data_IF_737090977337
#
_entry.id   IF_737090977337
#
_cell.length_a   1.000
_cell.length_b   1.000
_cell.length_c   1.000
_cell.angle_alpha   90.00
_cell.angle_beta   90.00
_cell.angle_gamma   90.00
#
_symmetry.space_group_name_H-M   'P 1'
#
loop_
_entity.id
_entity.type
_entity.pdbx_description
1 polymer ?
2 non-polymer ?
3 non-polymer ?
4 non-polymer ?
5 non-polymer ?
6 non-polymer ?
7 water ?
#
# COMPACT_ATOMS: atom_id res chain seq x y z
N UNK A 1 -1.06 17.87 3.30
CA UNK A 1 -1.72 16.84 2.38
C UNK A 1 -1.90 15.55 3.14
N UNK A 2 -2.90 14.72 2.74
CA UNK A 2 -3.19 13.42 3.38
C UNK A 2 -3.45 12.37 2.30
N UNK A 3 -3.09 11.13 2.63
CA UNK A 3 -3.43 9.97 1.81
C UNK A 3 -4.73 9.38 2.36
N UNK A 4 -5.75 9.30 1.51
CA UNK A 4 -7.01 8.67 1.91
C UNK A 4 -6.97 7.27 1.28
N UNK A 5 -6.95 6.23 2.16
CA UNK A 5 -6.92 4.80 1.69
C UNK A 5 -8.27 4.16 2.05
N UNK A 6 -9.06 3.85 1.02
CA UNK A 6 -10.41 3.31 1.25
C UNK A 6 -10.44 1.86 0.71
N UNK A 7 -11.02 0.95 1.50
CA UNK A 7 -11.23 -0.44 1.01
C UNK A 7 -12.73 -0.58 0.81
N UNK A 8 -13.12 -0.84 -0.42
CA UNK A 8 -14.59 -0.84 -0.76
C UNK A 8 -14.98 -2.14 -1.53
N UNK A 9 -16.27 -2.38 -1.66
CA UNK A 9 -16.75 -3.51 -2.46
C UNK A 9 -16.46 -3.29 -3.95
N UNK A 10 -16.03 -4.35 -4.64
CA UNK A 10 -15.83 -4.22 -6.08
C UNK A 10 -17.09 -3.73 -6.84
N UNK A 11 -18.30 -4.15 -6.38
CA UNK A 11 -19.55 -3.73 -7.06
C UNK A 11 -19.81 -2.23 -6.95
N UNK A 12 -19.32 -1.64 -5.85
CA UNK A 12 -19.54 -0.18 -5.61
C UNK A 12 -18.41 0.68 -6.18
N UNK A 13 -17.22 0.09 -6.43
CA UNK A 13 -16.10 0.92 -6.91
C UNK A 13 -16.46 1.87 -8.11
N UNK A 14 -17.11 1.37 -9.22
CA UNK A 14 -17.42 2.30 -10.33
C UNK A 14 -18.23 3.52 -9.90
N UNK A 15 -19.15 3.34 -8.95
CA UNK A 15 -19.93 4.52 -8.37
C UNK A 15 -19.03 5.46 -7.56
N UNK A 16 -18.06 4.90 -6.82
CA UNK A 16 -17.07 5.74 -6.09
C UNK A 16 -16.21 6.56 -7.10
N UNK A 17 -15.69 5.93 -8.16
CA UNK A 17 -14.87 6.60 -9.15
C UNK A 17 -15.69 7.76 -9.81
N UNK A 18 -16.93 7.49 -10.20
CA UNK A 18 -17.79 8.48 -10.87
C UNK A 18 -18.07 9.69 -9.88
N UNK A 19 -18.36 9.39 -8.59
CA UNK A 19 -18.67 10.46 -7.60
C UNK A 19 -17.44 11.38 -7.43
N UNK A 20 -16.21 10.80 -7.34
CA UNK A 20 -15.00 11.63 -7.25
C UNK A 20 -14.79 12.45 -8.54
N UNK A 21 -14.90 11.82 -9.71
CA UNK A 21 -14.68 12.53 -10.99
C UNK A 21 -15.66 13.71 -11.16
N UNK A 22 -16.89 13.53 -10.75
CA UNK A 22 -17.90 14.58 -10.85
C UNK A 22 -17.53 15.85 -10.09
N UNK A 23 -16.74 15.72 -9.05
CA UNK A 23 -16.28 16.83 -8.26
C UNK A 23 -14.81 17.22 -8.53
N UNK A 24 -14.28 16.73 -9.66
CA UNK A 24 -12.96 17.10 -10.14
C UNK A 24 -11.78 16.36 -9.48
N UNK A 25 -12.09 15.28 -8.71
CA UNK A 25 -11.00 14.50 -8.11
C UNK A 25 -10.60 13.40 -9.10
N UNK A 26 -9.56 13.61 -9.92
CA UNK A 26 -9.29 12.67 -11.06
C UNK A 26 -8.16 11.69 -10.74
N UNK A 27 -7.15 12.17 -10.02
CA UNK A 27 -5.93 11.37 -9.77
C UNK A 27 -6.29 10.31 -8.71
N UNK A 28 -5.96 9.07 -9.01
CA UNK A 28 -6.19 7.96 -8.01
C UNK A 28 -5.46 6.68 -8.45
N UNK A 29 -5.06 5.88 -7.43
CA UNK A 29 -4.31 4.61 -7.66
C UNK A 29 -5.16 3.45 -7.06
N UNK A 30 -5.38 2.36 -7.84
CA UNK A 30 -6.30 1.29 -7.42
C UNK A 30 -5.56 -0.03 -7.46
N UNK A 31 -5.83 -0.82 -6.43
CA UNK A 31 -5.20 -2.16 -6.27
C UNK A 31 -6.27 -3.20 -6.00
N UNK A 32 -6.16 -4.37 -6.67
CA UNK A 32 -7.02 -5.49 -6.24
C UNK A 32 -6.41 -6.15 -4.95
N UNK A 33 -7.25 -6.27 -3.88
CA UNK A 33 -6.76 -6.85 -2.61
C UNK A 33 -7.73 -7.92 -2.10
N UNK A 34 -7.39 -8.57 -0.99
CA UNK A 34 -8.37 -9.46 -0.31
C UNK A 34 -8.53 -9.04 1.12
N UNK A 35 -9.64 -9.30 1.77
CA UNK A 35 -9.77 -8.85 3.16
C UNK A 35 -10.78 -9.69 3.93
N UNK A 36 -10.71 -9.62 5.26
CA UNK A 36 -11.85 -10.02 6.14
C UNK A 36 -12.05 -8.96 7.19
N UNK A 37 -13.23 -9.00 7.82
CA UNK A 37 -13.58 -8.13 8.96
C UNK A 37 -13.98 -9.01 10.14
N UNK A 38 -14.81 -8.44 11.02
CA UNK A 38 -15.33 -9.15 12.24
C UNK A 38 -16.27 -10.31 11.84
N UNK A 39 -17.01 -10.14 10.75
CA UNK A 39 -18.04 -11.16 10.41
C UNK A 39 -17.43 -12.56 10.27
N UNK A 40 -18.00 -13.57 10.94
CA UNK A 40 -17.45 -14.91 10.95
C UNK A 40 -16.68 -15.31 12.24
N UNK A 41 -16.22 -14.27 12.98
CA UNK A 41 -15.48 -14.49 14.22
C UNK A 41 -14.22 -15.33 13.98
N UNK A 42 -13.96 -16.28 14.88
CA UNK A 42 -12.69 -17.03 14.81
C UNK A 42 -12.73 -18.12 13.71
N UNK A 43 -13.90 -18.72 13.46
CA UNK A 43 -14.05 -19.67 12.34
C UNK A 43 -15.50 -19.94 12.00
N UNK A 44 -15.71 -20.76 10.95
CA UNK A 44 -17.03 -21.06 10.42
C UNK A 44 -17.13 -22.59 10.15
N UNK A 45 -18.29 -23.02 9.64
CA UNK A 45 -18.54 -24.41 9.07
C UNK A 45 -19.70 -24.45 8.06
N UNK A 46 -19.77 -25.51 7.20
CA UNK A 46 -18.95 -26.72 7.35
C UNK A 46 -18.94 -28.02 6.43
N UNK A 47 -20.07 -28.50 5.85
CA UNK A 47 -20.17 -29.86 5.20
C UNK A 47 -19.07 -30.92 5.62
N UNK A 48 -19.03 -31.34 6.90
CA UNK A 48 -19.60 -30.67 8.09
C UNK A 48 -18.49 -30.36 9.11
N UNK A 49 -17.37 -29.87 8.60
CA UNK A 49 -16.17 -29.55 9.35
C UNK A 49 -15.89 -28.03 9.49
N UNK A 50 -14.93 -27.67 10.34
CA UNK A 50 -14.64 -26.25 10.52
C UNK A 50 -13.63 -25.73 9.45
N UNK A 51 -13.80 -24.46 9.06
CA UNK A 51 -12.95 -23.84 8.02
C UNK A 51 -12.52 -22.45 8.53
N UNK A 52 -11.43 -21.87 7.98
CA UNK A 52 -11.08 -20.50 8.36
C UNK A 52 -12.11 -19.55 7.66
N UNK A 53 -12.35 -18.35 8.24
CA UNK A 53 -13.04 -17.25 7.51
C UNK A 53 -12.23 -16.82 6.28
N UNK A 54 -12.94 -16.69 5.13
CA UNK A 54 -12.33 -16.49 3.82
C UNK A 54 -11.88 -15.05 3.68
N UNK A 55 -10.66 -14.88 3.17
CA UNK A 55 -10.26 -13.54 2.68
C UNK A 55 -10.90 -13.40 1.26
N UNK A 56 -11.77 -12.43 1.09
CA UNK A 56 -12.52 -12.24 -0.19
C UNK A 56 -12.04 -10.95 -0.93
N UNK A 57 -12.22 -10.94 -2.29
CA UNK A 57 -11.74 -9.76 -3.07
C UNK A 57 -12.46 -8.45 -2.69
N UNK A 58 -11.64 -7.40 -2.61
CA UNK A 58 -12.08 -5.96 -2.43
C UNK A 58 -11.27 -5.09 -3.34
N UNK A 59 -11.67 -3.81 -3.45
CA UNK A 59 -10.84 -2.84 -4.24
C UNK A 59 -10.30 -1.80 -3.28
N UNK A 60 -9.00 -1.62 -3.34
CA UNK A 60 -8.38 -0.55 -2.56
C UNK A 60 -8.21 0.70 -3.47
N UNK A 61 -8.70 1.83 -2.97
CA UNK A 61 -8.52 3.13 -3.61
C UNK A 61 -7.53 3.98 -2.77
N UNK A 62 -6.48 4.54 -3.39
CA UNK A 62 -5.66 5.53 -2.69
C UNK A 62 -5.77 6.86 -3.45
N UNK A 63 -6.10 7.95 -2.72
CA UNK A 63 -6.15 9.28 -3.32
C UNK A 63 -5.50 10.24 -2.36
N UNK A 64 -4.49 10.96 -2.84
CA UNK A 64 -3.79 11.95 -2.00
C UNK A 64 -4.36 13.34 -2.35
N UNK A 65 -4.77 14.06 -1.30
CA UNK A 65 -5.48 15.36 -1.52
C UNK A 65 -4.97 16.43 -0.54
N UNK A 66 -5.27 17.72 -0.81
CA UNK A 66 -4.96 18.79 0.16
C UNK A 66 -5.73 18.61 1.49
N UNK A 67 -5.19 19.14 2.58
CA UNK A 67 -5.85 18.95 3.92
C UNK A 67 -7.27 19.48 3.90
N UNK A 68 -7.50 20.61 3.23
CA UNK A 68 -8.84 21.22 3.17
C UNK A 68 -9.90 20.50 2.36
N UNK A 69 -9.46 19.44 1.64
CA UNK A 69 -10.39 18.62 0.81
C UNK A 69 -10.75 17.29 1.47
N UNK A 70 -10.09 16.96 2.58
CA UNK A 70 -10.27 15.58 3.18
C UNK A 70 -11.72 15.30 3.57
N UNK A 71 -12.37 16.24 4.28
CA UNK A 71 -13.72 15.91 4.79
C UNK A 71 -14.65 15.80 3.58
N UNK A 72 -14.55 16.64 2.55
CA UNK A 72 -15.39 16.51 1.30
C UNK A 72 -15.19 15.12 0.68
N UNK A 73 -13.95 14.67 0.47
CA UNK A 73 -13.71 13.36 -0.20
C UNK A 73 -14.21 12.22 0.68
N UNK A 74 -14.01 12.27 2.01
CA UNK A 74 -14.61 11.24 2.91
C UNK A 74 -16.15 11.15 2.64
N UNK A 75 -16.88 12.27 2.60
CA UNK A 75 -18.34 12.26 2.34
C UNK A 75 -18.65 11.62 1.00
N UNK A 76 -17.91 11.98 -0.06
CA UNK A 76 -18.14 11.42 -1.45
C UNK A 76 -17.97 9.93 -1.42
N UNK A 77 -16.94 9.41 -0.71
CA UNK A 77 -16.73 7.94 -0.65
C UNK A 77 -17.80 7.26 0.18
N UNK A 78 -18.11 7.78 1.40
CA UNK A 78 -19.10 7.13 2.29
C UNK A 78 -20.39 7.04 1.53
N UNK A 79 -20.80 8.13 0.84
CA UNK A 79 -22.16 8.03 0.21
C UNK A 79 -22.26 7.07 -1.01
N UNK A 80 -21.19 6.97 -1.80
CA UNK A 80 -21.13 6.12 -3.01
C UNK A 80 -20.76 4.65 -2.70
N UNK A 81 -20.03 4.36 -1.59
CA UNK A 81 -19.63 2.95 -1.28
C UNK A 81 -20.65 2.26 -0.36
N UNK A 82 -21.49 3.04 0.35
CA UNK A 82 -22.47 2.48 1.34
C UNK A 82 -23.48 1.50 0.70
N UNK A 83 -23.73 0.38 1.42
CA UNK A 83 -24.90 -0.46 1.12
C UNK A 83 -25.70 -0.66 2.40
N UNK A 84 -25.06 -0.60 3.57
CA UNK A 84 -25.76 -0.90 4.85
C UNK A 84 -25.54 -2.31 5.45
N UNK A 85 -24.82 -3.22 4.76
CA UNK A 85 -24.45 -4.60 5.29
C UNK A 85 -22.99 -4.68 5.77
N UNK A 86 -22.66 -5.55 6.74
CA UNK A 86 -21.25 -5.80 7.14
C UNK A 86 -20.39 -6.13 5.90
N UNK A 87 -19.21 -5.52 5.81
CA UNK A 87 -18.30 -5.67 4.71
C UNK A 87 -18.25 -4.42 3.80
N UNK A 88 -18.95 -3.32 4.18
CA UNK A 88 -18.92 -2.08 3.36
C UNK A 88 -17.51 -1.46 3.35
N UNK A 89 -16.66 -1.66 4.38
CA UNK A 89 -15.25 -1.19 4.27
C UNK A 89 -14.97 -0.05 5.23
N UNK A 90 -13.74 0.44 5.08
CA UNK A 90 -13.20 1.41 6.05
C UNK A 90 -12.35 2.38 5.23
N UNK A 91 -12.20 3.61 5.75
CA UNK A 91 -11.32 4.64 5.15
C UNK A 91 -10.26 4.95 6.22
N UNK A 92 -8.97 4.95 5.83
CA UNK A 92 -7.92 5.39 6.77
C UNK A 92 -7.30 6.68 6.25
N UNK A 93 -7.06 7.63 7.18
CA UNK A 93 -6.48 8.93 6.79
C UNK A 93 -5.05 8.90 7.33
N UNK A 94 -4.09 8.98 6.41
CA UNK A 94 -2.65 8.77 6.74
C UNK A 94 -1.87 10.05 6.36
N UNK A 95 -1.06 10.61 7.29
CA UNK A 95 -0.31 11.85 6.91
C UNK A 95 0.69 11.62 5.75
N UNK A 96 0.83 12.64 4.88
CA UNK A 96 1.83 12.61 3.81
C UNK A 96 2.68 13.84 4.05
N UNK A 97 4.01 13.65 4.10
CA UNK A 97 4.89 14.82 4.37
C UNK A 97 5.18 15.66 3.14
N UNK A 98 5.26 15.01 1.97
CA UNK A 98 5.27 15.72 0.68
C UNK A 98 5.00 14.82 -0.52
N UNK A 99 4.78 15.48 -1.70
CA UNK A 99 4.47 14.82 -2.95
C UNK A 99 5.45 15.40 -3.98
N UNK A 100 5.95 14.55 -4.88
CA UNK A 100 6.83 15.02 -5.97
C UNK A 100 6.19 14.58 -7.31
N UNK A 101 5.99 15.50 -8.24
CA UNK A 101 5.59 15.14 -9.63
C UNK A 101 6.79 14.73 -10.45
N UNK A 102 6.82 13.51 -10.97
CA UNK A 102 8.00 13.05 -11.69
C UNK A 102 8.32 13.88 -12.98
N UNK A 103 7.27 14.25 -13.73
CA UNK A 103 7.46 14.92 -15.05
C UNK A 103 8.17 16.27 -14.86
N UNK A 104 7.87 16.97 -13.78
CA UNK A 104 8.39 18.36 -13.65
C UNK A 104 9.31 18.59 -12.41
N UNK A 105 9.28 17.68 -11.46
CA UNK A 105 9.92 17.87 -10.17
C UNK A 105 9.13 18.74 -9.16
N UNK A 106 8.00 19.26 -9.55
CA UNK A 106 7.23 20.12 -8.63
C UNK A 106 6.74 19.39 -7.39
N UNK A 107 6.80 20.07 -6.28
CA UNK A 107 6.39 19.60 -4.95
C UNK A 107 5.22 20.40 -4.35
N UNK A 108 4.70 19.93 -3.19
CA UNK A 108 3.63 20.66 -2.42
C UNK A 108 2.22 20.49 -2.98
N UNK A 109 1.26 21.22 -2.43
CA UNK A 109 -0.21 21.17 -2.86
C UNK A 109 -0.29 21.36 -4.40
N UNK A 110 0.57 22.28 -4.87
CA UNK A 110 1.07 22.41 -6.27
C UNK A 110 1.23 21.12 -7.15
N UNK A 111 1.82 20.07 -6.60
CA UNK A 111 2.07 18.87 -7.37
C UNK A 111 0.80 18.04 -7.59
N UNK A 112 -0.18 18.25 -6.75
CA UNK A 112 -1.48 17.62 -6.90
C UNK A 112 -2.15 17.99 -8.29
N UNK A 113 -2.95 17.10 -8.84
CA UNK A 113 -3.68 16.26 -7.95
C UNK A 113 -3.28 14.87 -8.05
N UNK B 1 -4.39 5.50 16.86
CA UNK B 1 -4.32 4.16 16.13
C UNK B 1 -3.14 4.17 15.17
N UNK B 2 -2.61 3.01 14.74
CA UNK B 2 -1.44 2.84 13.83
C UNK B 2 -1.76 1.80 12.78
N UNK B 3 -1.15 1.99 11.60
CA UNK B 3 -1.23 0.97 10.52
C UNK B 3 0.06 0.12 10.64
N UNK B 4 -0.13 -1.21 10.80
CA UNK B 4 1.03 -2.18 10.87
C UNK B 4 1.09 -2.81 9.44
N UNK B 5 2.18 -2.62 8.70
CA UNK B 5 2.33 -3.14 7.30
C UNK B 5 3.47 -4.17 7.37
N UNK B 6 3.17 -5.47 7.19
CA UNK B 6 4.20 -6.52 7.31
C UNK B 6 4.34 -7.20 5.92
N UNK B 7 5.58 -7.47 5.53
CA UNK B 7 5.89 -8.25 4.28
C UNK B 7 6.45 -9.59 4.71
N UNK B 8 5.71 -10.69 4.45
CA UNK B 8 6.08 -12.02 5.01
C UNK B 8 6.20 -13.09 3.87
N UNK B 9 6.79 -14.23 4.17
CA UNK B 9 6.81 -15.34 3.16
C UNK B 9 5.39 -15.92 2.95
N UNK B 10 5.01 -16.27 1.71
CA UNK B 10 3.70 -16.82 1.48
C UNK B 10 3.51 -18.15 2.26
N UNK B 11 4.58 -18.91 2.48
CA UNK B 11 4.45 -20.19 3.22
C UNK B 11 4.12 -19.97 4.70
N UNK B 12 4.52 -18.78 5.22
CA UNK B 12 4.30 -18.47 6.68
C UNK B 12 2.98 -17.69 6.87
N UNK B 13 2.43 -17.03 5.83
CA UNK B 13 1.27 -16.20 6.03
C UNK B 13 0.06 -16.97 6.78
N UNK B 14 -0.29 -18.24 6.38
CA UNK B 14 -1.42 -18.89 7.11
C UNK B 14 -1.21 -18.92 8.63
N UNK B 15 0.06 -19.19 9.05
CA UNK B 15 0.37 -19.25 10.52
C UNK B 15 0.25 -17.84 11.19
N UNK B 16 0.69 -16.79 10.44
CA UNK B 16 0.47 -15.41 10.96
C UNK B 16 -1.03 -15.04 11.13
N UNK B 17 -1.82 -15.35 10.08
CA UNK B 17 -3.29 -15.11 10.13
C UNK B 17 -3.93 -15.83 11.34
N UNK B 18 -3.61 -17.14 11.53
CA UNK B 18 -4.22 -17.85 12.69
C UNK B 18 -3.75 -17.26 14.04
N UNK B 19 -2.48 -16.83 14.12
CA UNK B 19 -1.99 -16.30 15.43
C UNK B 19 -2.75 -15.03 15.78
N UNK B 20 -3.03 -14.18 14.74
CA UNK B 20 -3.81 -12.94 14.98
C UNK B 20 -5.26 -13.25 15.40
N UNK B 21 -5.92 -14.19 14.68
CA UNK B 21 -7.35 -14.51 14.93
C UNK B 21 -7.56 -15.09 16.34
N UNK B 22 -6.58 -15.88 16.81
CA UNK B 22 -6.60 -16.46 18.16
C UNK B 22 -6.70 -15.41 19.27
N UNK B 23 -6.12 -14.23 18.98
CA UNK B 23 -6.14 -13.10 19.94
C UNK B 23 -7.19 -12.02 19.60
N UNK B 24 -8.18 -12.35 18.71
CA UNK B 24 -9.27 -11.46 18.37
C UNK B 24 -8.99 -10.37 17.36
N UNK B 25 -7.84 -10.50 16.66
CA UNK B 25 -7.49 -9.47 15.61
C UNK B 25 -8.00 -10.02 14.29
N UNK B 26 -9.22 -9.63 13.95
CA UNK B 26 -9.89 -10.20 12.78
C UNK B 26 -9.76 -9.31 11.51
N UNK B 27 -9.84 -7.98 11.65
CA UNK B 27 -9.78 -7.10 10.46
C UNK B 27 -8.41 -7.07 9.87
N UNK B 28 -8.28 -7.32 8.57
CA UNK B 28 -6.94 -7.24 7.92
C UNK B 28 -7.13 -7.12 6.41
N UNK B 29 -6.17 -6.50 5.70
CA UNK B 29 -6.24 -6.41 4.22
C UNK B 29 -4.97 -7.02 3.70
N UNK B 30 -5.06 -7.86 2.65
CA UNK B 30 -3.89 -8.61 2.17
C UNK B 30 -3.65 -8.42 0.66
N UNK B 31 -2.40 -8.18 0.24
CA UNK B 31 -2.07 -7.95 -1.19
C UNK B 31 -0.93 -8.92 -1.62
N UNK B 32 -1.01 -9.45 -2.84
CA UNK B 32 0.11 -10.18 -3.39
C UNK B 32 1.12 -9.18 -3.98
N UNK B 33 2.41 -9.33 -3.54
CA UNK B 33 3.44 -8.33 -3.96
C UNK B 33 4.68 -9.11 -4.42
N UNK B 34 5.72 -8.39 -4.90
CA UNK B 34 7.03 -9.07 -5.16
C UNK B 34 8.05 -8.22 -4.48
N UNK B 35 9.20 -8.82 -4.16
CA UNK B 35 10.26 -8.03 -3.49
C UNK B 35 11.63 -8.64 -3.61
N UNK B 36 12.64 -7.79 -3.37
CA UNK B 36 14.00 -8.36 -3.08
C UNK B 36 14.52 -7.71 -1.78
N UNK B 37 15.57 -8.33 -1.23
CA UNK B 37 16.28 -7.82 -0.04
C UNK B 37 17.76 -7.66 -0.37
N UNK B 38 18.62 -7.65 0.68
CA UNK B 38 20.07 -7.53 0.44
C UNK B 38 20.66 -8.80 -0.24
N UNK B 39 20.01 -9.96 -0.02
CA UNK B 39 20.63 -11.24 -0.51
C UNK B 39 20.79 -11.23 -2.05
N UNK B 40 22.00 -11.56 -2.53
CA UNK B 40 22.34 -11.49 -3.96
C UNK B 40 23.17 -10.29 -4.34
N UNK B 41 23.11 -9.19 -3.57
CA UNK B 41 23.93 -8.00 -3.96
C UNK B 41 23.43 -7.39 -5.25
N UNK B 42 24.37 -6.96 -6.06
CA UNK B 42 24.09 -6.42 -7.36
C UNK B 42 23.62 -7.33 -8.49
N UNK B 43 24.14 -8.55 -8.60
CA UNK B 43 23.80 -9.48 -9.69
C UNK B 43 24.09 -10.84 -9.17
N UNK B 44 23.57 -11.84 -9.88
CA UNK B 44 23.87 -13.24 -9.61
C UNK B 44 24.41 -13.99 -10.89
N UNK B 45 24.63 -15.30 -10.73
CA UNK B 45 25.53 -16.09 -11.63
C UNK B 45 24.89 -17.14 -12.55
N UNK B 46 24.78 -16.82 -13.82
CA UNK B 46 24.47 -17.90 -14.68
C UNK B 46 25.28 -17.95 -15.93
N UNK B 47 26.57 -18.12 -15.62
CA UNK B 47 27.58 -18.69 -16.46
C UNK B 47 28.17 -17.63 -17.28
N UNK B 48 29.21 -16.99 -16.76
CA UNK B 48 29.74 -15.82 -17.45
C UNK B 48 28.53 -15.25 -18.13
N UNK B 49 27.42 -15.30 -17.41
CA UNK B 49 26.16 -14.71 -17.82
C UNK B 49 25.52 -14.14 -16.55
N UNK B 50 25.83 -12.88 -16.28
CA UNK B 50 25.22 -12.13 -15.21
C UNK B 50 23.71 -12.12 -15.41
N UNK B 51 22.94 -12.22 -14.32
CA UNK B 51 21.50 -11.98 -14.37
C UNK B 51 21.18 -11.04 -13.18
N UNK B 52 20.08 -10.31 -13.25
CA UNK B 52 19.67 -9.45 -12.14
C UNK B 52 19.16 -10.30 -10.98
N UNK B 53 19.13 -9.75 -9.76
CA UNK B 53 18.51 -10.41 -8.65
C UNK B 53 16.99 -10.36 -8.85
N UNK B 54 16.32 -11.50 -8.71
CA UNK B 54 14.87 -11.56 -9.08
C UNK B 54 13.97 -10.94 -7.98
N UNK B 55 12.93 -10.21 -8.43
CA UNK B 55 11.81 -9.90 -7.51
C UNK B 55 10.93 -11.14 -7.36
N UNK B 56 10.80 -11.67 -6.11
CA UNK B 56 10.08 -12.95 -5.91
C UNK B 56 8.78 -12.66 -5.13
N UNK B 57 7.78 -13.54 -5.26
CA UNK B 57 6.51 -13.28 -4.56
C UNK B 57 6.60 -13.31 -3.03
N UNK B 58 5.86 -12.39 -2.41
CA UNK B 58 5.73 -12.26 -0.95
C UNK B 58 4.24 -11.88 -0.67
N UNK B 59 3.81 -11.94 0.62
CA UNK B 59 2.45 -11.52 0.99
C UNK B 59 2.59 -10.23 1.87
N UNK B 60 1.82 -9.19 1.49
CA UNK B 60 1.75 -8.00 2.29
C UNK B 60 0.46 -8.05 3.16
N UNK B 61 0.65 -7.86 4.50
CA UNK B 61 -0.47 -7.78 5.46
C UNK B 61 -0.59 -6.35 5.99
N UNK B 62 -1.77 -5.71 5.91
CA UNK B 62 -1.99 -4.47 6.59
C UNK B 62 -3.04 -4.57 7.68
N UNK B 63 -2.74 -4.17 8.91
CA UNK B 63 -3.77 -4.24 9.95
C UNK B 63 -3.69 -2.91 10.78
N UNK B 64 -4.83 -2.24 10.90
CA UNK B 64 -4.89 -0.95 11.66
C UNK B 64 -5.48 -1.24 13.06
N UNK B 65 -4.75 -0.84 14.11
CA UNK B 65 -5.15 -1.15 15.51
C UNK B 65 -4.94 0.02 16.48
N UNK B 66 -5.56 -0.04 17.66
CA UNK B 66 -5.32 0.96 18.71
C UNK B 66 -3.86 1.02 19.14
N UNK B 67 -3.36 2.22 19.56
CA UNK B 67 -1.95 2.32 19.95
C UNK B 67 -1.53 1.28 20.99
N UNK B 68 -2.39 1.03 21.99
CA UNK B 68 -2.05 0.11 23.11
C UNK B 68 -1.87 -1.36 22.67
N UNK B 69 -2.33 -1.70 21.43
CA UNK B 69 -2.25 -3.08 20.90
C UNK B 69 -1.04 -3.32 19.98
N UNK B 70 -0.34 -2.24 19.60
CA UNK B 70 0.69 -2.31 18.54
C UNK B 70 1.80 -3.37 18.92
N UNK B 71 2.38 -3.32 20.17
CA UNK B 71 3.48 -4.24 20.47
C UNK B 71 3.03 -5.70 20.52
N UNK B 72 1.80 -5.92 21.00
CA UNK B 72 1.23 -7.31 21.02
C UNK B 72 1.14 -7.80 19.54
N UNK B 73 0.58 -6.98 18.64
CA UNK B 73 0.45 -7.44 17.21
C UNK B 73 1.84 -7.66 16.57
N UNK B 74 2.79 -6.73 16.78
CA UNK B 74 4.11 -6.97 16.24
C UNK B 74 4.70 -8.32 16.71
N UNK B 75 4.64 -8.59 18.02
CA UNK B 75 5.22 -9.91 18.50
C UNK B 75 4.46 -11.16 17.93
N UNK B 76 3.14 -11.06 17.76
CA UNK B 76 2.38 -12.22 17.17
C UNK B 76 2.87 -12.45 15.72
N UNK B 77 3.10 -11.37 14.96
CA UNK B 77 3.60 -11.51 13.55
C UNK B 77 5.05 -12.04 13.54
N UNK B 78 5.96 -11.40 14.33
CA UNK B 78 7.37 -11.87 14.33
C UNK B 78 7.50 -13.37 14.68
N UNK B 79 6.83 -13.80 15.74
CA UNK B 79 6.98 -15.20 16.25
C UNK B 79 6.46 -16.21 15.20
N UNK B 80 5.39 -15.86 14.44
CA UNK B 80 4.79 -16.80 13.46
C UNK B 80 5.39 -16.71 12.06
N UNK B 81 6.07 -15.57 11.75
CA UNK B 81 6.67 -15.37 10.38
C UNK B 81 8.14 -15.74 10.34
N UNK B 82 8.79 -15.87 11.53
CA UNK B 82 10.25 -16.15 11.56
C UNK B 82 10.63 -17.55 10.97
N UNK B 83 11.72 -17.60 10.22
CA UNK B 83 12.41 -18.89 9.86
C UNK B 83 13.89 -18.92 10.20
N UNK B 84 14.52 -17.75 10.26
CA UNK B 84 15.99 -17.64 10.50
C UNK B 84 16.85 -17.41 9.28
N UNK B 85 16.27 -17.54 8.08
CA UNK B 85 17.01 -17.35 6.77
C UNK B 85 16.73 -15.99 6.14
N UNK B 86 17.68 -15.50 5.34
CA UNK B 86 17.45 -14.21 4.68
C UNK B 86 16.16 -14.24 3.85
N UNK B 87 15.38 -13.16 3.89
CA UNK B 87 14.10 -13.07 3.15
C UNK B 87 12.86 -13.19 4.08
N UNK B 88 13.09 -13.30 5.40
CA UNK B 88 11.94 -13.44 6.36
C UNK B 88 11.03 -12.17 6.35
N UNK B 89 11.55 -10.95 6.07
CA UNK B 89 10.68 -9.77 5.89
C UNK B 89 10.79 -8.68 6.99
N UNK B 90 9.91 -7.68 6.89
CA UNK B 90 10.00 -6.48 7.71
C UNK B 90 8.60 -6.06 8.13
N UNK B 91 8.49 -5.37 9.25
CA UNK B 91 7.25 -4.77 9.69
C UNK B 91 7.40 -3.26 9.81
N UNK B 92 6.49 -2.47 9.22
CA UNK B 92 6.57 -0.97 9.27
C UNK B 92 5.43 -0.45 10.08
N UNK B 93 5.67 0.47 11.01
CA UNK B 93 4.61 1.06 11.88
C UNK B 93 4.35 2.50 11.36
N UNK B 94 3.15 2.75 10.85
CA UNK B 94 2.80 4.03 10.16
C UNK B 94 1.67 4.73 10.92
N UNK B 95 1.79 6.03 11.21
CA UNK B 95 0.65 6.69 11.94
C UNK B 95 -0.63 6.77 11.09
N UNK B 96 -1.79 6.63 11.77
CA UNK B 96 -3.11 6.85 11.17
C UNK B 96 -3.79 7.95 11.96
N UNK B 97 -4.24 9.02 11.30
CA UNK B 97 -4.92 10.09 12.01
C UNK B 97 -6.40 9.89 12.34
N UNK B 98 -7.11 9.15 11.50
CA UNK B 98 -8.42 8.65 11.85
C UNK B 98 -8.89 7.56 10.93
N UNK B 99 -9.99 6.94 11.33
CA UNK B 99 -10.59 5.84 10.58
C UNK B 99 -12.08 6.07 10.52
N UNK B 100 -12.70 5.77 9.39
CA UNK B 100 -14.13 5.97 9.24
C UNK B 100 -14.71 4.63 8.81
N UNK B 101 -15.77 4.22 9.51
CA UNK B 101 -16.50 2.98 9.15
C UNK B 101 -17.55 3.39 8.10
N UNK B 102 -17.46 2.86 6.87
CA UNK B 102 -18.39 3.31 5.80
C UNK B 102 -19.89 3.00 6.13
N UNK B 103 -20.14 1.83 6.74
CA UNK B 103 -21.54 1.40 6.96
C UNK B 103 -22.31 2.40 7.89
N UNK B 104 -21.63 2.94 8.89
CA UNK B 104 -22.30 3.82 9.91
C UNK B 104 -21.83 5.30 9.93
N UNK B 105 -20.69 5.55 9.30
CA UNK B 105 -20.02 6.85 9.41
C UNK B 105 -19.34 7.04 10.77
N UNK B 106 -19.29 6.01 11.65
CA UNK B 106 -18.56 6.08 12.97
C UNK B 106 -17.01 6.24 12.78
N UNK B 107 -16.38 7.04 13.65
CA UNK B 107 -14.95 7.30 13.59
C UNK B 107 -14.23 6.89 14.89
N UNK B 108 -12.91 7.09 14.97
CA UNK B 108 -12.16 6.77 16.23
C UNK B 108 -11.90 5.28 16.50
N UNK B 109 -11.25 4.97 17.61
CA UNK B 109 -10.84 3.60 17.95
C UNK B 109 -12.12 2.69 17.96
N UNK B 110 -13.23 3.29 18.39
CA UNK B 110 -14.61 2.79 18.18
C UNK B 110 -14.85 2.07 16.85
N UNK B 111 -14.62 2.77 15.73
CA UNK B 111 -14.65 2.20 14.38
C UNK B 111 -13.70 1.00 14.10
N UNK B 112 -12.86 0.61 15.08
CA UNK B 112 -11.97 -0.58 14.94
C UNK B 112 -12.50 -1.84 15.71
N UNK C 1 12.97 7.53 10.00
CA UNK C 1 12.70 6.69 8.78
C UNK C 1 11.51 7.18 8.01
N UNK C 2 11.54 6.98 6.66
CA UNK C 2 10.35 7.32 5.82
C UNK C 2 10.03 6.16 4.86
N UNK C 3 8.73 6.04 4.49
CA UNK C 3 8.37 5.20 3.35
C UNK C 3 8.25 6.05 2.10
N UNK C 4 8.94 5.67 1.02
CA UNK C 4 8.86 6.41 -0.25
C UNK C 4 8.00 5.49 -1.15
N UNK C 5 6.82 6.03 -1.61
CA UNK C 5 5.87 5.23 -2.41
C UNK C 5 5.81 5.93 -3.79
N UNK C 6 6.32 5.25 -4.84
CA UNK C 6 6.41 5.87 -6.19
C UNK C 6 5.47 5.08 -7.14
N UNK C 7 4.73 5.80 -7.98
CA UNK C 7 3.91 5.17 -9.01
C UNK C 7 4.54 5.53 -10.34
N UNK C 8 5.10 4.53 -11.07
CA UNK C 8 5.88 4.79 -12.30
C UNK C 8 5.34 3.96 -13.50
N UNK C 9 5.77 4.35 -14.72
CA UNK C 9 5.39 3.57 -15.92
C UNK C 9 6.07 2.17 -15.88
N UNK C 10 5.34 1.08 -16.30
CA UNK C 10 5.96 -0.22 -16.37
C UNK C 10 7.21 -0.27 -17.26
N UNK C 11 7.16 0.46 -18.38
CA UNK C 11 8.29 0.56 -19.34
C UNK C 11 9.58 1.12 -18.68
N UNK C 12 9.41 1.97 -17.64
CA UNK C 12 10.56 2.62 -16.98
C UNK C 12 10.99 1.91 -15.69
N UNK C 13 10.14 1.03 -15.11
CA UNK C 13 10.52 0.40 -13.84
C UNK C 13 11.89 -0.36 -13.86
N UNK C 14 12.24 -1.09 -14.96
CA UNK C 14 13.55 -1.79 -14.86
C UNK C 14 14.76 -0.81 -14.71
N UNK C 15 14.66 0.37 -15.34
CA UNK C 15 15.76 1.39 -15.18
C UNK C 15 15.73 2.00 -13.78
N UNK C 16 14.54 2.17 -13.14
CA UNK C 16 14.45 2.66 -11.74
C UNK C 16 15.11 1.60 -10.79
N UNK C 17 14.76 0.29 -10.95
CA UNK C 17 15.35 -0.73 -10.10
C UNK C 17 16.92 -0.72 -10.26
N UNK C 18 17.43 -0.66 -11.51
CA UNK C 18 18.87 -0.69 -11.77
C UNK C 18 19.54 0.55 -11.13
N UNK C 19 18.88 1.72 -11.24
CA UNK C 19 19.47 2.99 -10.69
C UNK C 19 19.60 2.90 -9.17
N UNK C 20 18.58 2.32 -8.53
CA UNK C 20 18.63 2.11 -7.06
C UNK C 20 19.73 1.10 -6.67
N UNK C 21 19.78 -0.05 -7.36
CA UNK C 21 20.77 -1.11 -7.02
C UNK C 21 22.19 -0.63 -7.19
N UNK C 22 22.41 0.20 -8.19
CA UNK C 22 23.79 0.69 -8.47
C UNK C 22 24.34 1.50 -7.29
N UNK C 23 23.41 2.08 -6.48
CA UNK C 23 23.83 2.86 -5.30
C UNK C 23 23.60 2.13 -4.01
N UNK C 24 23.36 0.82 -4.11
CA UNK C 24 23.26 -0.04 -2.91
C UNK C 24 21.90 -0.06 -2.20
N UNK C 25 20.86 0.51 -2.83
CA UNK C 25 19.51 0.34 -2.31
C UNK C 25 18.90 -0.97 -2.85
N UNK C 26 18.88 -1.98 -2.01
CA UNK C 26 18.49 -3.33 -2.43
C UNK C 26 17.12 -3.69 -1.93
N UNK C 27 16.71 -3.26 -0.75
CA UNK C 27 15.39 -3.72 -0.23
C UNK C 27 14.26 -2.89 -0.86
N UNK C 28 13.27 -3.55 -1.44
CA UNK C 28 12.16 -2.82 -2.13
C UNK C 28 10.99 -3.82 -2.25
N UNK C 29 9.77 -3.25 -2.26
CA UNK C 29 8.54 -4.06 -2.41
C UNK C 29 7.72 -3.49 -3.56
N UNK C 30 7.27 -4.35 -4.50
CA UNK C 30 6.67 -3.85 -5.78
C UNK C 30 5.29 -4.45 -6.00
N UNK C 31 4.31 -3.63 -6.43
CA UNK C 31 2.92 -4.10 -6.65
C UNK C 31 2.47 -3.67 -8.03
N UNK C 32 1.75 -4.55 -8.74
CA UNK C 32 1.10 -4.08 -9.98
C UNK C 32 -0.23 -3.36 -9.62
N UNK C 33 -0.44 -2.13 -10.12
CA UNK C 33 -1.60 -1.35 -9.79
C UNK C 33 -2.20 -0.77 -11.06
N UNK C 34 -3.32 -0.03 -10.93
CA UNK C 34 -3.88 0.72 -12.09
C UNK C 34 -4.12 2.14 -11.64
N UNK C 35 -4.13 3.08 -12.56
CA UNK C 35 -4.35 4.46 -12.15
C UNK C 35 -4.85 5.34 -13.28
N UNK C 36 -5.39 6.49 -12.89
CA UNK C 36 -5.56 7.58 -13.89
C UNK C 36 -5.07 8.86 -13.24
N UNK C 37 -4.95 9.87 -14.08
CA UNK C 37 -4.49 11.23 -13.65
C UNK C 37 -5.50 12.22 -14.21
N UNK C 38 -5.08 13.48 -14.39
CA UNK C 38 -5.92 14.46 -14.98
C UNK C 38 -6.26 14.24 -16.47
N UNK C 39 -5.32 13.64 -17.23
CA UNK C 39 -5.50 13.48 -18.72
C UNK C 39 -6.83 12.76 -19.03
N UNK C 40 -7.64 13.37 -19.92
CA UNK C 40 -8.96 12.85 -20.26
C UNK C 40 -10.17 13.58 -19.63
N UNK C 41 -9.92 14.35 -18.56
CA UNK C 41 -10.98 15.04 -17.80
C UNK C 41 -12.07 14.08 -17.38
N UNK C 42 -13.32 14.48 -17.56
CA UNK C 42 -14.44 13.64 -17.06
C UNK C 42 -14.80 12.44 -17.94
N UNK C 43 -14.56 12.55 -19.23
CA UNK C 43 -15.01 11.55 -20.17
C UNK C 43 -14.28 11.65 -21.50
N UNK C 44 -14.42 10.56 -22.23
CA UNK C 44 -13.76 10.31 -23.50
C UNK C 44 -14.86 9.97 -24.52
N UNK C 45 -14.43 9.78 -25.76
CA UNK C 45 -15.27 9.73 -26.94
C UNK C 45 -15.09 8.42 -27.75
N UNK C 46 -15.99 7.45 -27.68
CA UNK C 46 -15.79 6.26 -28.52
C UNK C 46 -16.77 6.09 -29.66
N UNK C 47 -16.41 6.73 -30.76
CA UNK C 47 -17.12 6.73 -32.03
C UNK C 47 -18.65 6.59 -31.88
N UNK C 48 -19.23 7.68 -31.42
CA UNK C 48 -20.64 7.72 -31.18
C UNK C 48 -20.97 7.95 -29.73
N UNK C 49 -20.51 7.05 -28.85
CA UNK C 49 -20.94 7.09 -27.47
C UNK C 49 -19.93 7.68 -26.50
N UNK C 50 -20.44 8.01 -25.34
CA UNK C 50 -19.59 8.46 -24.22
C UNK C 50 -18.90 7.23 -23.51
N UNK C 51 -17.61 7.37 -23.13
CA UNK C 51 -16.81 6.33 -22.40
C UNK C 51 -16.05 6.96 -21.20
N UNK C 52 -15.96 6.27 -20.05
CA UNK C 52 -15.12 6.74 -18.92
C UNK C 52 -13.60 6.76 -19.29
N UNK C 53 -12.82 7.54 -18.57
CA UNK C 53 -11.37 7.51 -18.70
C UNK C 53 -10.88 6.23 -18.02
N UNK C 54 -10.01 5.49 -18.73
CA UNK C 54 -9.58 4.16 -18.33
C UNK C 54 -8.52 4.19 -17.21
N UNK C 55 -8.66 3.32 -16.22
CA UNK C 55 -7.51 3.11 -15.26
C UNK C 55 -6.55 2.15 -16.00
N UNK C 56 -5.30 2.55 -16.21
CA UNK C 56 -4.28 1.78 -16.98
C UNK C 56 -3.22 1.20 -16.03
N UNK C 57 -2.54 0.11 -16.46
CA UNK C 57 -1.52 -0.48 -15.56
C UNK C 57 -0.34 0.44 -15.27
N UNK C 58 0.16 0.41 -14.00
CA UNK C 58 1.38 1.14 -13.60
C UNK C 58 2.12 0.24 -12.60
N UNK C 59 3.33 0.59 -12.19
CA UNK C 59 4.06 -0.19 -11.15
C UNK C 59 4.21 0.68 -9.93
N UNK C 60 3.80 0.15 -8.77
CA UNK C 60 4.05 0.81 -7.43
C UNK C 60 5.31 0.26 -6.80
N UNK C 61 6.26 1.15 -6.48
CA UNK C 61 7.49 0.79 -5.76
C UNK C 61 7.34 1.38 -4.31
N UNK C 62 7.60 0.57 -3.27
CA UNK C 62 7.72 1.06 -1.89
C UNK C 62 9.11 0.73 -1.40
N UNK C 63 9.78 1.75 -0.91
CA UNK C 63 11.19 1.59 -0.37
C UNK C 63 11.28 2.39 0.95
N UNK C 64 11.57 1.70 2.07
CA UNK C 64 11.67 2.40 3.41
C UNK C 64 13.16 2.59 3.70
N UNK C 65 13.54 3.86 3.98
CA UNK C 65 14.98 4.24 4.17
C UNK C 65 15.13 5.18 5.38
N UNK C 66 16.38 5.31 5.83
CA UNK C 66 16.66 6.30 6.90
C UNK C 66 16.38 7.72 6.43
N UNK C 67 16.08 8.61 7.38
CA UNK C 67 15.78 10.04 6.97
C UNK C 67 16.91 10.63 6.09
N UNK C 68 18.16 10.30 6.41
CA UNK C 68 19.35 10.86 5.64
C UNK C 68 19.53 10.33 4.20
N UNK C 69 18.65 9.41 3.75
CA UNK C 69 18.72 8.86 2.39
C UNK C 69 17.52 9.25 1.54
N UNK C 70 16.56 9.98 2.13
CA UNK C 70 15.29 10.26 1.37
C UNK C 70 15.48 11.10 0.10
N UNK C 71 16.22 12.22 0.23
CA UNK C 71 16.44 13.06 -0.97
C UNK C 71 17.23 12.33 -2.06
N UNK C 72 18.24 11.52 -1.68
CA UNK C 72 19.00 10.75 -2.67
C UNK C 72 18.08 9.77 -3.43
N UNK C 73 17.21 9.08 -2.71
CA UNK C 73 16.39 8.10 -3.41
C UNK C 73 15.34 8.76 -4.28
N UNK C 74 14.70 9.85 -3.80
CA UNK C 74 13.74 10.62 -4.67
C UNK C 74 14.47 10.96 -6.00
N UNK C 75 15.71 11.56 -5.94
CA UNK C 75 16.45 11.89 -7.22
C UNK C 75 16.66 10.72 -8.11
N UNK C 76 17.07 9.60 -7.53
CA UNK C 76 17.34 8.40 -8.40
C UNK C 76 16.06 7.96 -9.13
N UNK C 77 14.92 8.01 -8.41
CA UNK C 77 13.65 7.55 -9.01
C UNK C 77 13.21 8.60 -10.06
N UNK C 78 13.25 9.89 -9.70
CA UNK C 78 12.82 10.91 -10.71
C UNK C 78 13.64 10.86 -12.01
N UNK C 79 14.97 10.71 -11.88
CA UNK C 79 15.83 10.80 -13.08
C UNK C 79 15.78 9.52 -13.95
N UNK C 80 15.37 8.39 -13.37
CA UNK C 80 15.20 7.12 -14.12
C UNK C 80 13.76 6.91 -14.65
N UNK C 81 12.76 7.50 -13.97
CA UNK C 81 11.34 7.27 -14.40
C UNK C 81 10.84 8.30 -15.41
N UNK C 82 11.54 9.43 -15.51
CA UNK C 82 11.06 10.54 -16.35
C UNK C 82 11.00 10.17 -17.84
N UNK C 83 9.95 10.66 -18.51
CA UNK C 83 9.92 10.69 -20.01
C UNK C 83 9.53 12.05 -20.57
N UNK C 84 8.83 12.89 -19.80
CA UNK C 84 8.33 14.19 -20.34
C UNK C 84 6.87 14.35 -20.68
N UNK C 85 6.12 13.23 -20.71
CA UNK C 85 4.69 13.18 -21.13
C UNK C 85 3.77 13.03 -19.92
N UNK C 86 2.52 13.55 -19.99
CA UNK C 86 1.53 13.25 -18.92
C UNK C 86 1.42 11.72 -18.66
N UNK C 87 1.37 11.32 -17.38
CA UNK C 87 1.32 9.90 -16.99
C UNK C 87 2.67 9.42 -16.41
N UNK C 88 3.70 10.29 -16.24
CA UNK C 88 5.00 9.84 -15.68
C UNK C 88 4.99 9.42 -14.19
N UNK C 89 4.00 9.92 -13.40
CA UNK C 89 3.81 9.42 -12.03
C UNK C 89 4.17 10.39 -10.95
N UNK C 90 4.00 9.93 -9.73
CA UNK C 90 4.18 10.80 -8.55
C UNK C 90 4.89 10.00 -7.46
N UNK C 91 5.57 10.69 -6.54
CA UNK C 91 6.19 10.07 -5.36
C UNK C 91 5.55 10.66 -4.08
N UNK C 92 5.15 9.81 -3.12
CA UNK C 92 4.60 10.29 -1.83
C UNK C 92 5.60 9.91 -0.74
N UNK C 93 5.85 10.83 0.19
CA UNK C 93 6.80 10.62 1.31
C UNK C 93 5.91 10.46 2.58
N UNK C 94 5.94 9.26 3.22
CA UNK C 94 5.05 8.98 4.34
C UNK C 94 5.88 8.65 5.60
N UNK C 95 5.49 9.25 6.75
CA UNK C 95 6.28 8.96 7.99
C UNK C 95 6.20 7.47 8.42
N UNK C 96 7.32 6.95 8.89
CA UNK C 96 7.34 5.60 9.52
C UNK C 96 7.88 5.74 10.94
N UNK C 97 7.13 5.28 11.96
CA UNK C 97 7.61 5.53 13.38
C UNK C 97 8.61 4.46 13.88
N UNK C 98 8.54 3.24 13.31
CA UNK C 98 9.49 2.17 13.62
C UNK C 98 9.49 1.09 12.54
N UNK C 99 10.56 0.28 12.50
CA UNK C 99 10.67 -0.83 11.55
C UNK C 99 11.24 -2.01 12.36
N UNK C 100 10.69 -3.22 12.17
CA UNK C 100 11.23 -4.42 12.82
C UNK C 100 11.70 -5.41 11.74
N UNK C 101 12.92 -5.95 11.91
CA UNK C 101 13.40 -7.03 11.03
C UNK C 101 12.92 -8.33 11.61
N UNK C 102 12.16 -9.11 10.82
CA UNK C 102 11.59 -10.33 11.37
C UNK C 102 12.67 -11.40 11.77
N UNK C 103 13.74 -11.50 10.97
CA UNK C 103 14.71 -12.60 11.17
C UNK C 103 15.47 -12.45 12.49
N UNK C 104 15.74 -11.19 12.88
CA UNK C 104 16.67 -10.90 14.02
C UNK C 104 15.97 -10.18 15.19
N UNK C 105 14.81 -9.58 14.91
CA UNK C 105 14.14 -8.72 15.89
C UNK C 105 14.80 -7.36 16.02
N UNK C 106 15.83 -7.05 15.23
CA UNK C 106 16.41 -5.66 15.30
C UNK C 106 15.35 -4.57 14.96
N UNK C 107 15.37 -3.44 15.68
CA UNK C 107 14.50 -2.30 15.36
C UNK C 107 15.19 -0.96 15.36
N UNK C 108 14.42 0.10 15.11
CA UNK C 108 14.96 1.41 15.25
C UNK C 108 16.21 1.62 14.39
N UNK C 109 17.29 2.12 15.03
CA UNK C 109 18.56 2.39 14.32
C UNK C 109 19.14 1.15 13.62
N UNK C 110 18.84 -0.04 14.17
CA UNK C 110 19.46 -1.31 13.67
C UNK C 110 18.60 -1.95 12.58
N UNK C 111 17.41 -1.39 12.27
CA UNK C 111 16.47 -2.07 11.33
C UNK C 111 16.73 -1.80 9.81
N UNK C 112 17.55 -0.82 9.48
CA UNK C 112 17.78 -0.38 8.05
C UNK C 112 19.27 -0.09 7.90
N UNK C 113 19.81 -0.38 6.71
CA UNK C 113 21.22 -0.03 6.37
C UNK C 113 21.55 1.46 6.45
N UNK C 114 22.73 1.80 7.01
CA UNK C 114 23.24 3.16 6.85
C UNK C 114 24.07 3.36 5.55
N UNK C 115 23.62 4.31 4.74
CA UNK C 115 24.42 4.79 3.58
C UNK C 115 25.52 5.88 3.86
N UNK C 116 25.44 6.61 4.98
CA UNK C 116 26.34 7.78 5.23
C UNK C 116 26.98 7.64 6.60
#
# INVERSE_FOLDING_TARGET
MKKIEAIVRAEKFPEVKAALEERGFYGMTVTDVKGRGQQGGMQIQFRGRTMEVTLLPKVKLEIVVKDDAVEEVIGLIVNSAFTGSPGDGKIFIIPVEDVVRIRTGERGDDSLEHHHHHH
MKKIEAIVRAEKFPEVKAALEERGFYGMTVTDVKGRGQQGGMQIQFRGRTMEVTLLPKVKLEIVVKDDAVEEVIGLIVNSAFTGSPGDGKIFIIPVEDVVRIRTGERGDDSLEHHHHHH
MKKIEAIVRAEKFPEVKAALEERGFYGMTVTDVKGRGQQGGMQIQFRGRTMEVTLLPKVKLEIVVKDDAVEEVIGLIVNSAFTGSPGDGKIFIIPVEDVVRIRTGERGDDSLEHHHHHH
#
